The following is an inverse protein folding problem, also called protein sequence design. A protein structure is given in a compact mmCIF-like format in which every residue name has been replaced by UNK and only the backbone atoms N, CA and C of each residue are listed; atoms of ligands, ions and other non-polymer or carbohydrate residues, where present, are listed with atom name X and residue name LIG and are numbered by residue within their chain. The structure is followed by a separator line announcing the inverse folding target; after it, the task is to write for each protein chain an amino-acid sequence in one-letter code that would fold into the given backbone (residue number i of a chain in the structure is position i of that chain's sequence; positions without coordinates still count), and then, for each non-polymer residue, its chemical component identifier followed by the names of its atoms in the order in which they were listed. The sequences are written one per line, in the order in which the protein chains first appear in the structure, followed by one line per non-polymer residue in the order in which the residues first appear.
data_IF_127342305719
#
_entry.id   IF_127342305719
#
_cell.length_a   1.000
_cell.length_b   1.000
_cell.length_c   1.000
_cell.angle_alpha   90.00
_cell.angle_beta   90.00
_cell.angle_gamma   90.00
#
_symmetry.space_group_name_H-M   'P 1'
#
loop_
_entity.id
_entity.type
_entity.pdbx_description
1 polymer ?
#
# COMPACT_ATOMS: atom_id res chain seq x y z
N UNK A 1 -12.43 -3.16 2.31
CA UNK A 1 -10.93 -2.66 2.42
C UNK A 1 -9.98 -3.65 3.32
N UNK A 2 -9.68 -4.55 2.84
CA UNK A 2 -9.06 -6.16 3.09
C UNK A 2 -8.08 -5.88 4.35
N UNK A 3 -7.91 -7.01 4.93
CA UNK A 3 -7.29 -6.83 6.62
C UNK A 3 -5.73 -6.30 5.53
N UNK A 4 -4.99 -6.39 4.62
CA UNK A 4 -3.55 -6.95 4.26
C UNK A 4 -3.35 -5.37 4.16
N UNK A 5 -4.31 -4.53 3.15
CA UNK A 5 -4.48 -3.17 2.54
C UNK A 5 -4.30 -2.49 3.81
N UNK A 6 -5.00 -2.32 5.30
CA UNK A 6 -4.97 -1.67 6.90
C UNK A 6 -3.27 -1.82 7.10
N UNK A 7 -2.78 -3.47 6.97
CA UNK A 7 -1.90 -3.68 7.33
C UNK A 7 -0.08 -2.48 7.04
N UNK A 8 -0.12 -3.00 5.29
CA UNK A 8 1.04 -2.17 4.37
C UNK A 8 0.28 -0.45 4.78
N UNK A 9 -0.55 0.20 5.13
CA UNK A 9 -1.02 1.41 5.29
C UNK A 9 -0.14 1.66 6.82
N UNK A 10 -0.55 0.89 7.86
CA UNK A 10 -0.47 1.12 8.99
C UNK A 10 1.51 1.13 9.03
N UNK A 11 2.08 -0.05 8.35
CA UNK A 11 3.48 -0.25 7.94
C UNK A 11 4.19 1.24 7.32
N UNK A 12 3.59 1.82 6.60
CA UNK A 12 3.60 3.02 5.78
C UNK A 12 3.95 4.44 6.94
N UNK A 13 2.69 4.45 7.07
CA UNK A 13 2.95 5.43 8.33
C UNK A 13 3.80 5.27 9.65
N UNK A 14 3.59 4.06 10.18
CA UNK A 14 4.96 3.45 11.35
C UNK A 14 6.06 3.72 10.81
N UNK A 15 6.83 3.43 9.82
CA UNK A 15 7.96 3.75 8.98
C UNK A 15 8.27 5.18 8.39
N UNK A 16 7.02 5.70 8.48
CA UNK A 16 7.40 7.36 7.89
C UNK A 16 7.57 8.09 9.37
N UNK A 17 6.99 7.81 10.50
CA UNK A 17 6.84 7.91 11.44
C UNK A 17 8.71 7.88 12.12
N UNK A 18 8.84 6.27 12.13
CA UNK A 18 10.25 5.91 12.66
C UNK A 18 11.47 6.78 11.39
N UNK A 19 11.24 6.91 10.67
CA UNK A 19 12.18 8.10 10.39
C UNK A 19 12.62 9.21 10.35
N UNK A 20 11.22 9.81 10.60
CA UNK A 20 11.24 11.42 10.94
C UNK A 20 11.44 11.69 12.43
N UNK A 21 11.41 10.38 13.30
CA UNK A 21 11.74 10.19 14.76
C UNK A 21 13.41 10.48 14.57
N UNK A 22 13.79 9.20 13.91
CA UNK A 22 14.92 9.24 13.74
C UNK A 22 16.16 10.01 13.65
N UNK A 23 15.81 11.08 12.55
CA UNK A 23 16.28 12.07 11.91
C UNK A 23 16.00 13.29 12.91
N UNK A 24 14.98 13.86 13.66
CA UNK A 24 14.85 14.61 15.05
C UNK A 24 15.71 14.06 16.08
N UNK A 25 15.98 13.03 16.66
CA UNK A 25 17.01 12.13 17.87
C UNK A 25 18.34 12.42 17.12
N UNK A 26 18.68 12.44 15.89
CA UNK A 26 20.30 12.23 15.09
C UNK A 26 20.99 13.96 15.22
N UNK A 27 19.62 14.61 14.88
CA UNK A 27 19.92 16.07 14.74
C UNK A 27 19.59 16.68 15.82
N UNK A 28 19.57 15.96 17.18
CA UNK A 28 19.73 16.72 18.55
C UNK A 28 21.28 16.07 18.78
N UNK A 29 21.47 15.04 18.44
CA UNK A 29 22.57 14.11 19.06
C UNK A 29 23.99 15.20 18.26
N UNK A 30 23.92 15.59 17.03
CA UNK A 30 24.69 15.75 16.50
C UNK A 30 24.95 17.29 16.43
N UNK A 31 23.43 17.83 16.48
CA UNK A 31 23.43 19.68 16.76
C UNK A 31 24.40 19.87 17.37
N UNK A 32 23.54 19.31 18.85
CA UNK A 32 24.28 19.28 20.40
C UNK A 32 26.00 19.40 20.36
N UNK A 33 26.60 18.13 19.67
CA UNK A 33 27.56 17.34 20.03
C UNK A 33 28.61 17.74 19.01
N UNK A 34 28.71 18.49 18.03
CA UNK A 34 29.39 18.19 17.06
C UNK A 34 29.73 19.15 16.24
N UNK A 35 30.95 19.65 16.31
CA UNK A 35 30.87 21.36 15.31
C UNK A 35 31.17 21.46 13.92
N UNK A 36 31.10 22.11 13.40
CA UNK A 36 31.87 22.52 11.82
C UNK A 36 31.14 20.69 11.01
N UNK A 37 32.10 21.15 9.51
CA UNK A 37 31.97 19.97 8.25
C UNK A 37 31.45 18.80 8.51
N UNK A 38 31.48 17.94 10.27
CA UNK A 38 30.92 17.20 10.45
C UNK A 38 29.81 16.75 11.09
N UNK A 39 29.53 17.75 11.40
CA UNK A 39 27.53 18.09 11.82
C UNK A 39 26.81 18.16 10.73
N UNK A 40 27.61 19.05 10.12
CA UNK A 40 27.17 19.66 8.39
C UNK A 40 26.68 17.64 7.42
N UNK A 41 27.75 17.02 7.17
CA UNK A 41 28.19 15.85 7.12
C UNK A 41 27.16 14.80 7.42
N UNK A 42 27.11 14.93 8.62
CA UNK A 42 26.56 13.99 9.70
C UNK A 42 24.97 14.11 9.36
N UNK A 43 24.37 15.31 9.77
CA UNK A 43 22.98 15.86 8.83
C UNK A 43 22.27 15.39 7.63
N UNK A 44 23.32 15.65 6.79
CA UNK A 44 23.36 15.49 5.35
C UNK A 44 23.02 13.93 4.94
N UNK A 45 23.80 13.21 5.97
CA UNK A 45 23.39 11.66 5.81
C UNK A 45 21.68 11.19 6.50
N UNK A 46 21.13 11.89 7.67
CA UNK A 46 20.08 11.79 8.04
C UNK A 46 19.22 11.93 6.94
N UNK A 47 19.66 13.28 6.32
CA UNK A 47 18.10 14.11 4.91
C UNK A 47 18.29 12.97 3.79
N UNK A 48 19.24 12.30 3.45
CA UNK A 48 19.52 11.14 2.76
C UNK A 48 18.43 9.68 3.00
N UNK A 49 18.84 9.58 4.42
CA UNK A 49 17.67 8.31 4.52
C UNK A 49 16.51 8.97 4.70
N UNK A 50 15.42 10.28 4.93
CA UNK A 50 14.48 10.46 5.06
C UNK A 50 14.22 10.59 3.06
N UNK A 51 14.72 10.80 2.27
CA UNK A 51 14.57 10.90 1.08
C UNK A 51 15.03 9.31 0.68
N UNK A 52 15.28 8.45 1.04
CA UNK A 52 15.61 7.31 0.62
C UNK A 52 14.26 6.72 0.73
N UNK A 53 13.30 7.04 1.88
CA UNK A 53 12.19 6.62 2.68
C UNK A 53 11.10 6.81 1.71
N UNK A 54 11.18 8.04 1.08
CA UNK A 54 10.01 8.66 0.68
C UNK A 54 10.00 8.67 -1.06
N UNK A 55 11.79 8.33 -1.51
CA UNK A 55 11.55 8.08 -2.87
C UNK A 55 11.21 6.57 -3.61
N UNK A 56 11.67 5.81 -2.47
CA UNK A 56 11.65 4.27 -2.86
C UNK A 56 10.86 3.49 -2.29
N UNK A 57 11.08 3.63 -0.82
CA UNK A 57 10.18 2.44 0.10
C UNK A 57 8.74 2.89 0.45
N UNK A 58 8.22 4.36 0.59
CA UNK A 58 7.02 4.82 0.57
C UNK A 58 6.20 4.57 -0.72
N UNK A 59 6.79 4.60 -2.10
CA UNK A 59 6.12 4.60 -3.13
C UNK A 59 5.89 2.74 -3.74
N UNK A 60 6.88 1.90 -3.17
CA UNK A 60 6.59 0.46 -3.19
C UNK A 60 5.46 -0.09 -2.52
N UNK A 61 5.54 0.49 -1.19
CA UNK A 61 4.14 0.65 -0.73
C UNK A 61 2.72 0.99 -1.21
N UNK A 62 2.92 2.10 -1.56
CA UNK A 62 1.54 2.60 -2.48
C UNK A 62 1.46 1.64 -3.93
N UNK A 63 2.49 1.26 -4.74
CA UNK A 63 2.21 0.32 -5.53
C UNK A 63 1.24 -0.72 -5.19
N UNK A 64 1.66 -1.51 -4.10
CA UNK A 64 1.26 -2.55 -3.29
C UNK A 64 -0.16 -2.21 -2.69
N UNK A 65 -0.39 -1.54 -2.22
CA UNK A 65 -1.58 -0.97 -1.98
C UNK A 65 -2.71 -0.78 -3.26
N UNK A 66 -2.04 -0.39 -4.46
CA UNK A 66 -2.94 -0.14 -5.75
C UNK A 66 -3.20 -1.33 -6.62
N UNK A 67 -2.29 -2.31 -6.50
CA UNK A 67 -2.11 -3.67 -6.81
C UNK A 67 -3.30 -4.65 -6.24
N UNK A 68 -3.08 -4.44 -4.91
CA UNK A 68 -4.40 -5.10 -4.33
C UNK A 68 -5.86 -4.49 -4.12
N UNK A 69 -5.72 -3.85 -4.68
CA UNK A 69 -7.49 -2.78 -4.78
C UNK A 69 -7.32 -3.25 -6.02
N UNK A 70 -6.52 -2.86 -7.13
CA UNK A 70 -6.69 -3.21 -8.64
C UNK A 70 -7.32 -4.79 -9.29
N UNK A 71 -6.47 -5.70 -8.29
CA UNK A 71 -6.76 -7.30 -8.34
C UNK A 71 -8.16 -7.27 -7.52
N UNK A 72 -8.41 -6.93 -6.45
CA UNK A 72 -10.18 -6.96 -5.96
C UNK A 72 -11.33 -6.52 -7.04
N UNK A 73 -10.78 -4.93 -7.59
CA UNK A 73 -12.03 -4.74 -8.14
C UNK A 73 -11.73 -5.93 -9.66
N UNK A 74 -10.80 -6.24 -10.20
CA UNK A 74 -10.70 -6.97 -11.27
C UNK A 74 -11.65 -8.45 -10.89
N UNK A 75 -11.79 -8.81 -9.70
CA UNK A 75 -12.06 -10.48 -9.20
C UNK A 75 -13.71 -10.11 -8.89
N UNK A 76 -13.79 -9.31 -8.31
CA UNK A 76 -15.25 -8.61 -7.99
C UNK A 76 -15.97 -8.40 -9.93
N UNK A 77 -15.33 -7.79 -10.96
CA UNK A 77 -16.09 -7.82 -12.03
C UNK A 77 -16.57 -8.97 -12.81
N UNK A 78 -15.39 -9.94 -12.33
CA UNK A 78 -15.24 -11.41 -13.08
C UNK A 78 -16.60 -11.78 -12.29
N UNK A 79 -16.28 -11.70 -11.24
CA UNK A 79 -17.72 -12.52 -10.28
C UNK A 79 -18.86 -11.76 -10.86
N UNK A 80 -19.24 -10.85 -10.76
CA UNK A 80 -20.59 -9.77 -11.38
C UNK A 80 -20.77 -10.50 -12.72
N UNK A 81 -19.85 -11.28 -13.84
CA UNK A 81 -19.92 -11.34 -15.07
C UNK A 81 -20.62 -12.79 -15.09
N UNK A 82 -19.42 -13.64 -14.25
CA UNK A 82 -19.81 -14.92 -14.15
C UNK A 82 -21.36 -15.29 -13.45
N UNK A 83 -21.91 -14.22 -12.32
CA UNK A 83 -23.19 -14.44 -11.68
C UNK A 83 -24.32 -14.16 -12.98
N UNK A 84 -24.07 -13.30 -13.42
CA UNK A 84 -25.03 -12.45 -14.73
C UNK A 84 -25.02 -13.69 -15.52
N UNK A 85 -24.25 -14.43 -15.89
CA UNK A 85 -24.22 -15.35 -17.12
C UNK A 85 -24.51 -17.01 -16.70
N UNK A 86 -23.82 -17.12 -15.46
CA UNK A 86 -24.99 -18.31 -14.85
C UNK A 86 -26.20 -18.04 -14.51
N UNK A 87 -26.59 -16.78 -14.15
CA UNK A 87 -28.16 -16.38 -13.94
C UNK A 87 -29.23 -16.27 -15.35
N UNK A 88 -28.27 -16.01 -16.58
CA UNK A 88 -29.28 -16.53 -18.10
C UNK A 88 -28.90 -17.83 -18.40
N UNK A 89 -27.73 -18.60 -17.89
CA UNK A 89 -28.01 -20.23 -18.16
C UNK A 89 -28.69 -20.90 -17.45
N UNK A 90 -29.47 -20.22 -15.72
CA UNK A 90 -30.29 -21.03 -15.31
C UNK A 90 -31.68 -20.35 -15.71
N UNK A 91 -32.14 -21.46 -16.97
CA UNK A 91 -33.50 -21.45 -17.24
C UNK A 91 -34.52 -22.11 -16.56
N UNK A 92 -35.78 -21.40 -16.92
CA UNK A 92 -36.91 -21.97 -16.25
C UNK A 92 -37.31 -23.81 -16.09
N UNK A 93 -36.22 -24.50 -15.62
CA UNK A 93 -36.77 -26.02 -15.31
C UNK A 93 -38.19 -26.09 -15.33
N UNK A 94 -38.87 -25.52 -16.42
CA UNK A 94 -40.49 -26.29 -16.49
C UNK A 94 -41.38 -25.44 -17.42
N UNK A 95 -40.77 -25.90 -18.55
CA UNK A 95 -42.01 -26.22 -19.49
C UNK A 95 -41.93 -26.85 -20.63
N UNK A 96 -40.88 -27.89 -20.90
CA UNK A 96 -40.79 -28.49 -22.24
C UNK A 96 -41.38 -29.83 -22.09
N UNK A 97 -42.33 -30.32 -20.98
CA UNK A 97 -42.94 -31.60 -20.97
C UNK A 97 -44.49 -31.57 -21.62
N UNK A 98 -45.34 -30.01 -22.48
CA UNK A 98 -46.60 -29.79 -22.80
C UNK A 98 -46.65 -30.30 -24.32
N UNK A 99 -45.84 -30.64 -25.07
CA UNK A 99 -46.52 -30.68 -26.46
C UNK A 99 -46.76 -32.52 -26.85
N UNK A 100 -46.23 -33.39 -26.51
CA UNK A 100 -46.15 -34.80 -26.61
C UNK A 100 -47.84 -35.15 -26.57
#
# INVERSE_FOLDING_TARGET
MTRLNTLLRDAKDRGEELCRSMQADYANVVGANWKGIASMAALGKSDEMLQFWNSQLAPILDKLMTGIVGTQNLMADHESDGQSKINAITPGMGNFSRLA
#
